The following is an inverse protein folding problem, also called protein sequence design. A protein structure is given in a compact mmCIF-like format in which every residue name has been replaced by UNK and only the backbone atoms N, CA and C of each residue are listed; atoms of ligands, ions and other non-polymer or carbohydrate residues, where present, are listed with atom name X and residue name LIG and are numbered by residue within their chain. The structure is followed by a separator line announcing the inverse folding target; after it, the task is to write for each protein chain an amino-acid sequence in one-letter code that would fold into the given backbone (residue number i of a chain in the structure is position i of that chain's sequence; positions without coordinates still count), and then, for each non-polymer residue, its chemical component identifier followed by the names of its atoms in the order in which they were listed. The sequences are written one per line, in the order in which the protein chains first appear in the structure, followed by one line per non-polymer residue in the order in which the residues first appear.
data_IF_316425241915
#
_entry.id   IF_316425241915
#
_cell.length_a   1.000
_cell.length_b   1.000
_cell.length_c   1.000
_cell.angle_alpha   90.00
_cell.angle_beta   90.00
_cell.angle_gamma   90.00
#
_symmetry.space_group_name_H-M   'P 1'
#
loop_
_entity.id
_entity.type
_entity.pdbx_description
1 polymer ?
#
# COMPACT_ATOMS: atom_id res chain seq x y z
N UNK A 1 27.58 7.26 6.79
CA UNK A 1 27.07 7.59 8.05
C UNK A 1 26.28 6.54 8.87
N UNK A 2 25.69 5.81 8.16
CA UNK A 2 25.24 4.79 9.34
C UNK A 2 25.88 3.84 9.92
N UNK A 3 27.21 3.67 9.99
CA UNK A 3 27.77 3.03 10.63
C UNK A 3 28.25 3.13 11.70
N UNK A 4 28.27 4.47 12.19
CA UNK A 4 28.41 5.05 13.40
C UNK A 4 27.40 5.31 14.52
N UNK A 5 26.42 5.23 13.62
CA UNK A 5 24.74 5.25 14.61
C UNK A 5 24.38 3.67 14.97
N UNK A 6 24.88 2.51 14.37
CA UNK A 6 24.40 1.20 14.80
C UNK A 6 24.89 0.76 15.64
N UNK A 7 26.24 0.79 16.30
CA UNK A 7 26.68 0.91 18.22
C UNK A 7 25.23 1.58 19.09
N UNK A 8 25.06 2.35 18.72
CA UNK A 8 24.62 3.45 20.04
C UNK A 8 23.22 2.75 20.15
N UNK A 9 22.53 2.67 19.01
CA UNK A 9 21.01 1.74 18.46
C UNK A 9 21.28 0.40 19.21
N UNK A 10 21.82 -0.49 19.13
CA UNK A 10 21.94 -1.76 19.99
C UNK A 10 22.12 -1.88 21.01
N UNK A 11 22.89 -0.62 21.59
CA UNK A 11 23.32 -0.30 23.05
C UNK A 11 21.69 0.32 24.00
N UNK A 12 21.03 0.71 23.21
CA UNK A 12 19.61 1.49 23.46
C UNK A 12 18.40 0.68 23.40
N UNK A 13 18.10 -0.10 22.48
CA UNK A 13 16.90 -0.85 22.17
C UNK A 13 17.94 -2.52 21.48
N UNK A 14 16.27 -2.90 22.06
CA UNK A 14 16.42 -4.35 21.93
C UNK A 14 16.35 -4.89 19.76
N UNK A 15 16.79 -6.23 20.20
CA UNK A 15 16.73 -6.67 18.48
C UNK A 15 15.24 -6.75 17.93
N UNK A 16 14.25 -6.79 18.88
CA UNK A 16 12.98 -6.80 18.89
C UNK A 16 12.34 -5.42 18.42
N UNK A 17 12.88 -4.65 19.63
CA UNK A 17 12.38 -3.06 19.00
C UNK A 17 12.89 -2.26 17.74
N UNK A 18 14.21 -2.77 17.19
CA UNK A 18 14.82 -2.65 16.05
C UNK A 18 14.23 -3.27 14.90
N UNK A 19 13.73 -4.34 15.09
CA UNK A 19 12.89 -5.07 14.14
C UNK A 19 11.51 -4.34 13.85
N UNK A 20 10.87 -3.75 15.05
CA UNK A 20 9.70 -3.16 15.00
C UNK A 20 9.54 -2.05 14.48
N UNK A 21 10.99 -1.10 14.43
CA UNK A 21 11.29 -0.08 14.25
C UNK A 21 11.16 -0.11 12.84
N UNK A 22 11.90 -1.26 12.25
CA UNK A 22 12.38 -1.13 10.91
C UNK A 22 10.98 -1.53 10.01
N UNK A 23 10.16 -2.97 10.33
CA UNK A 23 8.85 -3.03 9.66
C UNK A 23 7.86 -1.80 9.79
N UNK A 24 7.74 -1.30 10.77
CA UNK A 24 7.08 0.17 10.84
C UNK A 24 7.30 1.41 10.11
N UNK A 25 8.59 1.40 9.79
CA UNK A 25 9.01 2.80 8.90
C UNK A 25 9.89 2.70 7.41
N UNK A 26 9.52 1.36 7.14
CA UNK A 26 10.09 0.90 5.46
C UNK A 26 8.83 1.17 4.46
N UNK A 27 9.26 1.82 3.40
CA UNK A 27 7.97 1.60 2.08
C UNK A 27 7.82 0.16 1.35
N UNK A 28 6.84 -0.19 1.19
CA UNK A 28 6.24 -1.37 0.61
C UNK A 28 5.21 -0.68 -0.63
N UNK A 29 5.31 0.10 -1.13
CA UNK A 29 4.76 0.63 -2.78
C UNK A 29 2.86 0.80 -2.38
N UNK A 30 2.54 1.68 -2.93
CA UNK A 30 0.72 2.18 -2.77
C UNK A 30 0.90 3.10 -1.49
N UNK A 31 1.84 4.09 -1.19
CA UNK A 31 2.15 4.67 0.05
C UNK A 31 2.07 4.07 1.50
N UNK A 32 2.01 2.61 1.30
CA UNK A 32 2.08 1.58 2.65
C UNK A 32 3.63 2.29 2.85
N UNK A 33 3.40 2.57 4.07
CA UNK A 33 4.51 2.74 4.91
C UNK A 33 4.58 2.57 6.19
N UNK A 34 5.44 1.30 6.73
CA UNK A 34 5.21 -0.17 7.70
C UNK A 34 4.12 -1.39 7.44
N UNK A 35 4.43 -2.17 8.07
CA UNK A 35 4.06 -3.75 7.09
C UNK A 35 2.40 -3.72 7.69
N UNK A 36 1.94 -2.64 8.75
CA UNK A 36 0.41 -2.72 9.13
C UNK A 36 -0.23 -2.00 7.84
N UNK A 37 -0.02 -0.91 7.28
CA UNK A 37 -0.63 -0.42 6.03
C UNK A 37 -0.17 -1.41 4.79
N UNK A 38 0.96 -1.91 4.86
CA UNK A 38 1.08 -3.10 3.71
C UNK A 38 0.21 -3.95 3.71
N UNK A 39 0.15 -4.47 4.63
CA UNK A 39 -1.26 -5.30 5.05
C UNK A 39 -2.48 -5.21 4.67
N UNK A 40 -2.78 -4.07 4.86
CA UNK A 40 -4.46 -3.31 4.89
C UNK A 40 -4.41 -2.94 3.25
N UNK A 41 -3.71 -2.52 2.40
CA UNK A 41 -3.37 -1.89 1.65
C UNK A 41 -3.65 -3.07 0.22
N UNK A 42 -2.47 -3.98 0.77
CA UNK A 42 -2.55 -5.57 -0.34
C UNK A 42 -3.78 -6.19 -0.26
N UNK A 43 -3.52 -6.67 1.04
CA UNK A 43 -4.65 -7.87 1.45
C UNK A 43 -6.13 -7.23 2.37
N UNK A 44 -6.42 -6.12 2.64
CA UNK A 44 -7.57 -5.64 2.94
C UNK A 44 -7.80 -6.01 5.12
N UNK A 45 -6.26 -6.44 5.28
CA UNK A 45 -6.35 -7.20 6.91
C UNK A 45 -6.74 -5.30 7.51
N UNK A 46 -7.06 -5.51 8.60
CA UNK A 46 -7.47 -4.24 9.91
C UNK A 46 -6.91 -4.43 11.00
N UNK A 47 -6.61 -3.55 11.33
CA UNK A 47 -6.30 -3.29 12.86
C UNK A 47 -7.68 -4.09 13.66
N UNK A 48 -7.54 -5.07 14.99
CA UNK A 48 -8.51 -5.39 15.68
C UNK A 48 -8.35 -5.54 16.89
N UNK A 49 -8.84 -5.30 18.04
CA UNK A 49 -8.50 -5.27 19.55
C UNK A 49 -7.66 -5.95 19.97
N UNK A 50 -6.49 -5.68 20.10
CA UNK A 50 -4.85 -6.88 20.63
C UNK A 50 -4.46 -7.49 19.30
N UNK A 51 -4.81 -7.03 18.08
CA UNK A 51 -4.45 -8.18 16.86
C UNK A 51 -4.03 -6.77 15.77
N UNK A 52 -2.61 -6.38 15.50
CA UNK A 52 -2.64 -5.77 14.37
C UNK A 52 -2.93 -6.62 13.34
N UNK A 53 -2.94 -5.90 11.98
CA UNK A 53 -3.26 -6.20 10.81
C UNK A 53 -2.10 -7.34 9.93
N UNK A 54 -0.91 -6.78 10.12
CA UNK A 54 0.67 -7.52 9.93
C UNK A 54 0.54 -8.85 10.89
N UNK A 55 -0.26 -8.87 12.07
CA UNK A 55 -0.14 -10.00 12.33
C UNK A 55 -1.33 -11.19 12.15
N UNK A 56 -2.44 -10.97 11.07
CA UNK A 56 -3.37 -11.51 10.73
C UNK A 56 -3.41 -12.11 9.44
N UNK A 57 -1.51 -11.65 8.51
CA UNK A 57 -0.98 -12.64 7.25
C UNK A 57 -0.62 -13.95 7.68
N UNK A 58 -0.63 -14.79 6.27
CA UNK A 58 -1.01 -16.13 6.49
C UNK A 58 0.37 -15.94 5.88
N UNK A 59 1.49 -17.21 5.60
CA UNK A 59 2.82 -17.55 5.29
C UNK A 59 2.91 -16.71 3.69
N UNK A 60 1.63 -17.14 3.12
CA UNK A 60 1.59 -16.45 1.70
C UNK A 60 1.86 -15.03 1.61
N UNK A 61 0.86 -14.42 2.29
CA UNK A 61 0.73 -12.60 2.26
C UNK A 61 2.05 -12.75 3.10
N UNK A 62 2.58 -13.05 4.31
CA UNK A 62 3.79 -12.65 4.86
C UNK A 62 5.10 -12.41 3.90
N UNK A 63 5.55 -13.46 2.89
CA UNK A 63 6.07 -13.85 2.56
C UNK A 63 5.91 -13.21 1.13
N UNK A 64 4.98 -12.97 0.19
CA UNK A 64 4.70 -11.27 -0.49
C UNK A 64 5.06 -10.62 0.17
N UNK A 65 4.89 -9.53 0.67
CA UNK A 65 5.18 -8.79 1.39
C UNK A 65 6.71 -8.78 1.51
N UNK A 66 6.95 -9.26 2.19
CA UNK A 66 8.94 -9.99 2.54
C UNK A 66 9.84 -9.68 1.68
N UNK A 67 9.11 -9.37 0.21
CA UNK A 67 9.99 -9.84 -0.79
C UNK A 67 10.24 -8.03 -1.42
N UNK A 68 9.11 -7.07 -0.89
CA UNK A 68 8.84 -5.78 -1.62
C UNK A 68 9.77 -4.71 -1.30
N UNK A 69 10.28 -4.56 -0.01
CA UNK A 69 10.67 -3.84 0.44
C UNK A 69 12.28 -3.99 -0.25
N UNK A 70 12.86 -4.77 -0.78
CA UNK A 70 14.14 -4.75 -1.46
C UNK A 70 13.73 -3.75 -3.04
N UNK A 71 12.92 -3.97 -3.52
CA UNK A 71 12.73 -2.76 -4.41
C UNK A 71 10.90 -2.91 -4.71
N UNK A 72 10.75 -0.71 -3.85
CA UNK A 72 9.00 -1.36 -3.89
C UNK A 72 8.08 -1.12 -5.01
N UNK A 73 8.83 -0.40 -5.92
CA UNK A 73 8.20 -0.37 -7.80
C UNK A 73 8.60 -1.26 -8.28
N UNK A 74 9.84 -1.90 -8.36
CA UNK A 74 9.73 -3.17 -9.22
C UNK A 74 8.74 -4.39 -8.66
N UNK A 75 8.82 -4.54 -7.46
CA UNK A 75 8.58 -5.65 -6.82
C UNK A 75 6.89 -5.89 -6.31
N UNK A 76 6.25 -4.61 -6.72
CA UNK A 76 4.53 -4.15 -6.52
C UNK A 76 4.38 -5.53 -6.94
N UNK A 77 3.32 -6.14 -6.15
CA UNK A 77 2.53 -7.49 -7.28
C UNK A 77 1.11 -6.81 -7.85
N UNK A 78 0.59 -5.69 -7.59
CA UNK A 78 -0.41 -5.25 -8.49
C UNK A 78 0.11 -4.60 -9.73
N UNK A 79 1.47 -3.79 -9.52
CA UNK A 79 1.83 -3.17 -11.10
C UNK A 79 2.64 -4.23 -12.13
N UNK A 80 3.61 -5.28 -11.15
CA UNK A 80 4.45 -6.34 -11.54
C UNK A 80 4.06 -7.17 -10.96
N UNK A 81 3.23 -8.30 -11.56
CA UNK A 81 2.68 -9.03 -10.83
C UNK A 81 4.03 -10.19 -11.35
N UNK A 82 4.25 -10.68 -12.20
CA UNK A 82 5.60 -11.60 -12.67
C UNK A 82 6.48 -11.48 -11.87
N UNK A 83 7.76 -10.22 -11.87
CA UNK A 83 8.39 -9.77 -10.71
C UNK A 83 8.01 -9.97 -9.29
N UNK A 84 7.02 -9.61 -8.83
CA UNK A 84 6.77 -9.55 -7.51
C UNK A 84 6.58 -10.92 -7.08
N UNK A 85 5.92 -12.21 -8.16
CA UNK A 85 5.88 -13.61 -7.85
C UNK A 85 7.21 -14.14 -7.91
N UNK A 86 8.14 -14.03 -8.50
CA UNK A 86 9.18 -14.20 -8.64
C UNK A 86 9.94 -13.88 -7.51
N UNK A 87 10.02 -13.04 -6.85
CA UNK A 87 10.86 -12.71 -5.87
C UNK A 87 10.49 -12.71 -4.38
N UNK A 88 8.95 -13.26 -4.74
CA UNK A 88 7.99 -14.22 -3.85
C UNK A 88 8.56 -15.76 -3.45
N UNK A 89 8.89 -16.66 -4.75
CA UNK A 89 9.32 -17.82 -4.85
C UNK A 89 10.28 -17.95 -4.03
N UNK A 90 11.30 -16.98 -4.44
CA UNK A 90 13.03 -16.71 -3.90
C UNK A 90 12.67 -16.73 -2.49
N UNK A 91 12.04 -15.76 -2.12
CA UNK A 91 11.78 -16.24 -0.29
C UNK A 91 11.35 -17.19 0.01
N UNK A 92 10.29 -17.77 -0.28
CA UNK A 92 10.07 -19.12 0.22
C UNK A 92 11.14 -20.30 -0.25
N UNK A 93 11.62 -20.48 -0.92
CA UNK A 93 13.16 -20.46 -1.09
C UNK A 93 14.17 -20.25 0.18
N UNK A 94 14.34 -19.34 0.41
CA UNK A 94 15.28 -18.93 1.80
C UNK A 94 14.59 -19.58 2.53
N UNK A 95 13.16 -19.58 2.83
CA UNK A 95 12.98 -19.72 4.12
C UNK A 95 12.85 -21.16 4.57
N UNK A 96 12.61 -22.23 3.55
CA UNK A 96 12.42 -23.00 3.38
C UNK A 96 14.01 -24.03 3.46
N UNK A 97 15.25 -23.24 3.15
CA UNK A 97 16.46 -23.63 3.14
C UNK A 97 17.17 -23.41 4.20
N UNK A 98 16.17 -22.17 4.94
CA UNK A 98 16.83 -21.89 6.69
C UNK A 98 16.11 -22.63 7.50
N UNK A 99 15.12 -23.99 6.65
CA UNK A 99 13.86 -24.78 7.97
C UNK A 99 12.93 -23.76 8.61
N UNK A 100 12.95 -22.95 8.06
CA UNK A 100 11.30 -21.89 8.89
C UNK A 100 9.95 -22.55 8.17
N UNK A 101 10.28 -23.51 7.08
CA UNK A 101 8.68 -23.87 6.36
C UNK A 101 9.13 -25.10 5.41
N UNK A 102 9.07 -26.10 5.62
CA UNK A 102 8.41 -27.46 4.97
C UNK A 102 8.41 -26.97 3.10
N UNK A 103 8.57 -27.90 2.44
CA UNK A 103 8.31 -28.03 1.15
C UNK A 103 6.75 -28.00 0.74
N UNK A 104 6.23 -28.42 1.45
CA UNK A 104 4.69 -28.66 1.57
C UNK A 104 3.85 -27.49 1.65
N UNK A 105 4.04 -26.89 2.95
CA UNK A 105 4.16 -24.90 3.25
C UNK A 105 4.16 -24.43 2.44
N UNK A 106 5.40 -24.41 1.40
CA UNK A 106 5.94 -23.51 0.52
C UNK A 106 4.78 -23.67 -0.82
N UNK A 107 4.64 -24.91 -1.45
CA UNK A 107 3.72 -24.76 -2.09
C UNK A 107 1.99 -24.77 -1.87
N UNK A 108 1.90 -24.81 -1.03
CA UNK A 108 0.67 -24.48 -0.63
C UNK A 108 0.45 -22.78 -0.62
N UNK A 109 1.50 -22.47 -0.16
CA UNK A 109 1.95 -20.84 -0.37
C UNK A 109 1.76 -20.39 -1.80
N UNK A 110 2.04 -20.85 -2.38
CA UNK A 110 2.36 -20.53 -3.99
C UNK A 110 0.87 -20.65 -4.55
N UNK A 111 0.31 -22.01 -3.97
CA UNK A 111 -1.05 -22.34 -4.80
C UNK A 111 -1.96 -21.01 -3.90
N UNK A 112 -1.99 -20.49 -2.87
CA UNK A 112 -2.72 -19.46 -2.61
C UNK A 112 -2.39 -17.99 -2.71
N UNK A 113 -1.29 -18.17 -3.05
CA UNK A 113 -1.07 -16.67 -4.08
C UNK A 113 -1.40 -16.45 -5.08
N UNK A 114 -1.57 -17.70 -5.51
CA UNK A 114 -2.14 -17.61 -7.39
C UNK A 114 -3.92 -17.49 -7.38
N UNK A 115 -4.74 -17.92 -5.70
CA UNK A 115 -5.91 -16.95 -6.13
C UNK A 115 -6.14 -15.81 -6.73
N UNK A 116 -7.85 -15.82 -7.36
CA UNK A 116 -8.44 -14.25 -7.99
C UNK A 116 -8.34 -13.91 -6.25
N UNK A 117 -8.59 -14.23 -5.14
CA UNK A 117 -8.84 -13.49 -3.83
C UNK A 117 -7.77 -13.07 -3.18
N UNK A 118 -6.77 -13.28 -3.61
CA UNK A 118 -5.59 -13.01 -2.99
C UNK A 118 -5.06 -11.99 -2.45
N UNK A 119 -5.37 -10.87 -3.32
CA UNK A 119 -5.23 -9.53 -3.61
C UNK A 119 -6.30 -8.86 -3.10
N UNK A 120 -6.60 -8.01 -2.23
CA UNK A 120 -7.29 -7.05 -2.42
C UNK A 120 -8.30 -6.13 -3.67
N UNK A 121 -9.22 -6.63 -4.13
CA UNK A 121 -9.99 -5.89 -5.27
C UNK A 121 -10.64 -4.75 -4.83
N UNK A 122 -10.64 -3.75 -4.26
CA UNK A 122 -11.26 -3.17 -3.85
C UNK A 122 -10.45 -1.80 -4.14
N UNK A 123 -11.10 -0.82 -4.74
CA UNK A 123 -10.29 0.52 -5.13
C UNK A 123 -10.31 1.39 -3.65
N UNK A 124 -9.07 1.94 -3.57
CA UNK A 124 -8.88 2.40 -1.83
C UNK A 124 -9.78 4.11 -2.14
N UNK A 125 -10.19 4.52 -1.17
CA UNK A 125 -10.25 5.83 -1.46
C UNK A 125 -9.56 6.70 -2.11
N UNK A 126 -8.47 6.41 -2.25
CA UNK A 126 -7.72 7.41 -3.50
C UNK A 126 -7.61 6.89 -4.54
N UNK A 127 -8.44 5.96 -5.04
CA UNK A 127 -8.74 5.09 -6.21
C UNK A 127 -10.11 6.21 -6.89
N UNK A 128 -10.55 5.96 -5.81
CA UNK A 128 -12.35 6.07 -6.32
C UNK A 128 -12.50 7.97 -6.27
N UNK A 129 -11.33 8.30 -5.41
CA UNK A 129 -11.35 9.89 -5.76
C UNK A 129 -9.47 10.58 -5.61
N UNK A 130 -8.85 10.02 -6.55
CA UNK A 130 -7.58 10.55 -6.65
C UNK A 130 -6.99 11.73 -6.89
N UNK A 131 -8.05 12.88 -7.92
CA UNK A 131 -7.60 13.96 -7.68
C UNK A 131 -7.92 15.08 -6.20
N UNK A 132 -9.16 14.80 -5.68
CA UNK A 132 -9.65 15.02 -4.19
C UNK A 132 -8.62 14.86 -3.37
N UNK A 133 -8.16 13.46 -3.15
CA UNK A 133 -7.10 12.69 -2.70
C UNK A 133 -5.47 13.35 -2.74
N UNK A 134 -4.96 13.67 -3.97
CA UNK A 134 -3.97 14.34 -4.37
C UNK A 134 -4.29 16.17 -4.01
N UNK A 135 -5.17 16.60 -4.09
CA UNK A 135 -5.43 18.01 -4.02
C UNK A 135 -5.40 17.81 -1.89
N UNK A 136 -5.87 17.22 -0.92
CA UNK A 136 -5.73 17.17 0.00
C UNK A 136 -4.53 16.84 0.59
N UNK A 137 -3.42 16.30 -0.12
CA UNK A 137 -2.54 15.96 0.77
C UNK A 137 -1.50 16.78 0.10
N UNK A 138 -1.53 17.49 -1.14
CA UNK A 138 -0.39 18.67 -1.45
C UNK A 138 -1.12 19.97 -0.24
N UNK A 139 -2.63 20.45 -0.10
CA UNK A 139 -2.79 21.22 0.68
C UNK A 139 -2.13 20.76 2.08
N UNK A 140 -2.20 19.39 2.37
CA UNK A 140 -1.45 19.30 3.68
C UNK A 140 0.04 19.67 3.99
N UNK A 141 0.85 19.44 3.16
CA UNK A 141 2.43 19.42 3.13
C UNK A 141 2.45 20.98 3.05
N UNK A 142 1.57 22.07 2.60
CA UNK A 142 1.76 23.56 2.62
C UNK A 142 1.43 23.78 3.82
N UNK A 143 0.28 23.28 4.27
CA UNK A 143 -0.33 23.99 5.83
C UNK A 143 0.78 23.62 6.63
N UNK A 144 1.32 22.23 6.83
CA UNK A 144 2.13 21.91 8.11
C UNK A 144 3.93 22.10 7.49
N UNK A 145 3.86 22.88 6.48
CA UNK A 145 5.63 22.98 5.82
C UNK A 145 5.87 22.14 6.12
N UNK A 146 6.08 21.11 5.00
CA UNK A 146 6.31 19.67 5.23
C UNK A 146 7.19 19.78 3.80
N UNK A 147 8.24 19.02 3.97
CA UNK A 147 9.21 19.01 2.69
C UNK A 147 8.37 17.98 1.48
N UNK A 148 7.88 17.23 2.02
CA UNK A 148 7.68 16.15 0.85
C UNK A 148 6.09 15.36 1.84
N UNK A 149 5.07 14.77 0.61
CA UNK A 149 3.97 14.38 1.43
C UNK A 149 4.29 12.64 1.94
N UNK A 150 6.08 12.37 1.85
CA UNK A 150 6.26 11.22 2.71
C UNK A 150 5.98 11.17 4.10
N UNK A 151 6.55 12.32 4.75
CA UNK A 151 6.30 13.15 5.85
C UNK A 151 5.03 12.60 6.51
N UNK A 152 3.85 13.07 5.43
CA UNK A 152 2.95 13.09 5.72
C UNK A 152 2.22 11.60 6.30
N UNK A 153 2.33 10.58 5.34
CA UNK A 153 2.78 9.04 5.11
C UNK A 153 2.71 8.22 6.79
N UNK A 154 4.18 8.80 7.25
CA UNK A 154 4.77 8.61 8.35
C UNK A 154 3.84 9.51 10.14
N UNK A 155 3.36 10.70 9.48
CA UNK A 155 3.26 11.75 10.71
C UNK A 155 1.92 10.72 11.78
N UNK A 156 1.22 9.63 11.56
CA UNK A 156 0.26 9.03 12.10
C UNK A 156 -1.46 9.87 11.98
N UNK A 157 -1.36 10.92 10.80
CA UNK A 157 -2.32 11.54 11.28
C UNK A 157 -3.42 10.83 10.35
N UNK A 158 -4.84 11.56 11.37
CA UNK A 158 -6.47 10.68 11.11
C UNK A 158 -6.38 11.99 10.18
N UNK A 159 -6.98 11.56 8.90
CA UNK A 159 -7.25 13.34 8.08
C UNK A 159 -8.79 12.27 7.62
N UNK A 160 -9.78 13.94 8.41
CA UNK A 160 -11.16 14.10 7.61
C UNK A 160 -11.34 15.07 7.08
N UNK A 161 -12.25 14.59 5.93
CA UNK A 161 -12.53 15.61 4.63
C UNK A 161 -13.91 16.18 4.78
N UNK A 162 -14.41 16.84 3.74
CA UNK A 162 -15.18 17.10 3.36
C UNK A 162 -15.65 16.30 1.84
N UNK A 163 -14.94 15.52 1.65
CA UNK A 163 -15.55 14.72 0.23
C UNK A 163 -16.42 13.94 0.57
N UNK A 164 -17.75 14.08 0.10
CA UNK A 164 -19.11 13.57 -0.34
C UNK A 164 -18.68 11.91 -1.13
N UNK A 165 -17.93 10.77 -1.18
CA UNK A 165 -17.91 9.91 -1.89
C UNK A 165 -18.73 9.67 -2.79
N UNK A 166 -20.48 9.30 -2.15
CA UNK A 166 -21.21 8.98 -2.77
C UNK A 166 -21.58 10.58 -4.19
N UNK A 167 -21.60 11.59 -3.89
CA UNK A 167 -21.32 12.66 -4.98
C UNK A 167 -20.45 12.47 -6.01
N UNK A 168 -19.23 12.03 -5.64
CA UNK A 168 -17.83 11.85 -6.36
C UNK A 168 -18.07 10.96 -7.85
N UNK A 169 -18.35 9.30 -7.08
CA UNK A 169 -18.72 8.47 -8.40
C UNK A 169 -20.25 8.75 -8.76
N UNK A 170 -21.34 9.80 -8.57
CA UNK A 170 -22.17 10.28 -9.26
C UNK A 170 -22.17 10.92 -10.11
N UNK A 171 -20.97 11.89 -10.15
CA UNK A 171 -20.43 13.10 -10.88
C UNK A 171 -19.80 11.78 -12.15
N UNK A 172 -18.68 11.56 -11.60
CA UNK A 172 -17.90 10.54 -12.10
C UNK A 172 -18.28 9.54 -13.33
N UNK A 173 -19.80 9.19 -13.28
CA UNK A 173 -20.11 7.99 -13.86
C UNK A 173 -21.27 9.16 -14.88
N UNK A 174 -21.66 10.26 -14.72
CA UNK A 174 -21.97 11.17 -15.43
C UNK A 174 -21.22 11.87 -16.25
N UNK A 175 -20.08 12.15 -16.00
CA UNK A 175 -19.01 12.55 -16.55
C UNK A 175 -18.42 11.80 -17.66
N UNK A 176 -18.12 10.59 -17.21
CA UNK A 176 -17.66 9.19 -18.42
C UNK A 176 -18.93 9.22 -19.28
N UNK A 177 -20.32 9.12 -19.30
CA UNK A 177 -20.99 8.81 -19.92
C UNK A 177 -20.88 10.31 -20.94
N UNK A 178 -20.85 11.36 -20.72
CA UNK A 178 -21.16 12.40 -21.45
C UNK A 178 -19.85 12.34 -22.63
N UNK A 179 -18.63 11.88 -21.86
CA UNK A 179 -17.64 11.78 -22.55
C UNK A 179 -17.56 10.74 -23.45
N UNK A 180 -18.42 9.40 -23.21
CA UNK A 180 -18.52 8.31 -24.32
C UNK A 180 -18.90 8.91 -25.46
N UNK A 181 -20.48 9.94 -25.22
CA UNK A 181 -21.11 10.34 -26.03
C UNK A 181 -20.91 11.10 -26.69
N UNK A 182 -19.78 12.01 -26.73
CA UNK A 182 -18.98 13.46 -27.56
C UNK A 182 -17.84 12.68 -28.04
N UNK A 183 -17.23 11.48 -27.17
CA UNK A 183 -16.15 11.07 -28.64
C UNK A 183 -16.52 10.83 -30.27
N UNK A 184 -17.35 10.13 -30.14
CA UNK A 184 -17.70 9.65 -31.17
C UNK A 184 -18.02 11.16 -32.29
N UNK A 185 -18.41 12.25 -31.84
CA UNK A 185 -19.02 13.66 -32.82
C UNK A 185 -18.02 14.83 -32.65
N UNK A 186 -16.97 14.37 -31.58
CA UNK A 186 -16.04 15.48 -31.02
C UNK A 186 -14.76 15.04 -31.05
N UNK A 187 -13.93 14.31 -31.04
CA UNK A 187 -12.96 13.77 -30.18
C UNK A 187 -12.62 14.22 -28.92
N UNK A 188 -13.86 14.53 -27.87
CA UNK A 188 -13.57 14.69 -26.42
C UNK A 188 -12.88 13.83 -25.79
N UNK A 189 -11.74 13.58 -25.36
CA UNK A 189 -11.21 12.17 -24.38
C UNK A 189 -11.48 12.93 -22.67
N UNK A 190 -11.51 14.33 -22.54
CA UNK A 190 -10.91 14.89 -20.95
C UNK A 190 -12.35 15.46 -20.53
N UNK A 191 -12.44 15.48 -19.16
CA UNK A 191 -13.16 16.61 -18.74
C UNK A 191 -13.28 16.57 -17.24
N UNK A 192 -13.13 17.89 -16.63
CA UNK A 192 -12.71 18.43 -15.18
C UNK A 192 -13.90 18.71 -14.87
N UNK A 193 -14.13 18.22 -13.52
CA UNK A 193 -15.45 19.01 -12.55
C UNK A 193 -15.17 19.84 -11.15
N UNK A 194 -15.17 20.22 -10.38
CA UNK A 194 -14.95 20.92 -9.10
C UNK A 194 -16.13 21.23 -8.57
N UNK A 195 -16.77 20.73 -6.80
CA UNK A 195 -17.33 21.01 -6.59
C UNK A 195 -17.16 21.84 -5.15
N UNK A 196 -18.07 22.73 -4.71
CA UNK A 196 -17.60 23.71 -3.64
C UNK A 196 -19.02 24.08 -2.73
N UNK A 197 -19.22 23.82 -1.75
CA UNK A 197 -20.20 23.88 -0.75
C UNK A 197 -20.73 25.14 -0.43
N UNK A 198 -21.06 26.27 -0.88
CA UNK A 198 -21.07 27.59 -0.33
C UNK A 198 -21.40 28.16 1.22
#
# INVERSE_FOLDING_TARGET
EEVVLTPQINSLYTKHDILEMYLNSIYYGHQAYGIDAAATIYFGLEDKPGKRAAMQMDLAQAAMIAGIPSNPSAYDPLDHPKAAFQRFENVLGLMMSQQYITKVEALDAIKEAQSPHFFKTAPSLTDRAPHFANFVLDQLVQQFGLKNRSQLSRSGMIVYTTLDISLQDKIQKIAQKHIAELRAAHHLTNAAEVLIDF
#
